data_IF_678511347834
#
_entry.id   IF_678511347834
#
_cell.length_a   1.000
_cell.length_b   1.000
_cell.length_c   1.000
_cell.angle_alpha   90.00
_cell.angle_beta   90.00
_cell.angle_gamma   90.00
#
_symmetry.space_group_name_H-M   'P 1'
#
loop_
_entity.id
_entity.type
_entity.pdbx_description
1 polymer ?
#
# COMPACT_ATOMS: atom_id res chain seq x y z
N UNK A 1 28.50 -1.84 48.25
CA UNK A 1 28.46 -3.26 47.45
C UNK A 1 27.81 -2.65 46.22
N UNK A 2 27.95 -2.82 44.96
CA UNK A 2 27.96 -3.72 43.69
C UNK A 2 26.57 -4.32 43.64
N UNK A 3 26.03 -4.33 42.66
CA UNK A 3 26.76 -4.70 41.11
C UNK A 3 25.63 -4.29 39.59
N UNK A 4 26.07 -3.45 38.80
CA UNK A 4 25.48 -3.06 37.80
C UNK A 4 25.63 -4.54 36.82
N UNK A 5 24.24 -5.16 36.65
CA UNK A 5 24.32 -6.08 35.43
C UNK A 5 23.59 -5.41 33.81
N UNK A 6 24.65 -5.03 32.90
CA UNK A 6 24.41 -5.15 31.89
C UNK A 6 23.79 -6.11 30.78
N UNK A 7 22.79 -5.88 30.10
CA UNK A 7 22.04 -7.39 29.71
C UNK A 7 23.00 -7.27 27.77
N UNK A 8 24.14 -7.78 27.59
CA UNK A 8 24.49 -8.07 26.20
C UNK A 8 23.93 -9.36 25.85
N UNK A 9 22.56 -9.10 24.86
CA UNK A 9 22.30 -10.35 24.12
C UNK A 9 22.77 -10.05 22.74
N UNK A 10 23.83 -11.39 22.66
CA UNK A 10 24.60 -11.44 21.21
C UNK A 10 23.48 -11.47 20.20
N UNK A 11 24.23 -10.78 18.83
CA UNK A 11 23.56 -10.90 17.85
C UNK A 11 24.18 -12.30 16.95
N UNK A 12 23.59 -13.07 16.43
CA UNK A 12 23.54 -14.14 15.77
C UNK A 12 23.03 -14.24 14.30
N UNK A 13 24.00 -14.09 13.32
CA UNK A 13 23.64 -13.58 12.10
C UNK A 13 23.65 -14.99 11.58
N UNK A 14 22.60 -15.07 10.86
CA UNK A 14 22.82 -16.79 9.75
C UNK A 14 22.94 -15.91 8.44
N UNK A 15 24.26 -16.21 7.64
CA UNK A 15 24.12 -16.01 6.19
C UNK A 15 23.90 -16.98 5.83
N UNK A 16 23.17 -17.23 4.36
CA UNK A 16 23.10 -18.30 3.17
C UNK A 16 22.89 -17.22 2.44
N UNK A 17 24.27 -17.23 1.15
CA UNK A 17 23.81 -17.52 -0.24
C UNK A 17 23.60 -18.40 -1.16
N UNK A 18 22.43 -17.95 -1.84
CA UNK A 18 21.65 -18.95 -3.08
C UNK A 18 21.77 -18.13 -4.55
N UNK A 19 23.08 -18.08 -5.58
CA UNK A 19 22.62 -17.54 -6.44
C UNK A 19 22.27 -18.74 -7.30
N UNK A 20 20.78 -18.67 -8.06
CA UNK A 20 21.11 -19.98 -8.82
C UNK A 20 20.62 -18.65 -10.44
N UNK A 21 21.78 -18.64 -11.22
CA UNK A 21 21.76 -18.61 -12.96
C UNK A 21 21.18 -19.39 -13.29
N UNK A 22 20.51 -19.22 -14.09
CA UNK A 22 20.24 -20.26 -15.36
C UNK A 22 19.56 -19.25 -16.79
N UNK A 23 20.43 -19.26 -17.28
CA UNK A 23 20.50 -18.73 -18.70
C UNK A 23 19.56 -19.06 -19.76
N UNK A 24 18.35 -18.31 -20.67
CA UNK A 24 18.41 -18.20 -22.19
C UNK A 24 17.97 -19.27 -22.47
N UNK A 25 16.16 -19.08 -23.13
CA UNK A 25 16.33 -19.86 -24.82
C UNK A 25 15.53 -18.59 -25.48
N UNK A 26 16.42 -18.14 -26.07
CA UNK A 26 16.29 -17.63 -28.03
C UNK A 26 15.13 -17.51 -28.13
N UNK A 27 14.43 -17.20 -28.94
CA UNK A 27 13.46 -17.41 -30.63
C UNK A 27 12.94 -16.04 -31.03
N UNK A 28 13.79 -16.00 -32.40
CA UNK A 28 13.58 -15.04 -33.23
C UNK A 28 12.55 -15.16 -34.34
N UNK A 29 11.97 -14.29 -34.69
CA UNK A 29 11.27 -13.70 -35.83
C UNK A 29 10.22 -12.81 -35.70
N UNK A 30 11.00 -11.38 -36.79
CA UNK A 30 9.85 -10.85 -37.26
C UNK A 30 9.00 -11.14 -38.78
N UNK A 31 8.22 -10.91 -39.16
CA UNK A 31 8.30 -10.14 -40.53
C UNK A 31 6.92 -9.25 -40.42
N UNK A 32 7.02 -7.42 -40.91
CA UNK A 32 6.65 -7.17 -41.97
C UNK A 32 5.64 -6.78 -41.83
N UNK A 33 4.97 -5.46 -41.88
CA UNK A 33 4.11 -4.39 -42.74
C UNK A 33 2.31 -4.90 -43.28
N UNK A 34 1.42 -4.04 -42.76
CA UNK A 34 0.61 -2.93 -43.45
C UNK A 34 -0.76 -3.22 -43.57
N UNK A 35 -1.12 -1.91 -43.45
CA UNK A 35 -2.20 -1.51 -43.66
C UNK A 35 -3.86 -1.40 -43.49
N UNK A 36 -4.17 0.18 -43.06
CA UNK A 36 -5.42 0.26 -43.37
C UNK A 36 -6.99 -0.36 -43.17
N UNK A 37 -8.14 0.00 -42.34
CA UNK A 37 -8.72 1.03 -42.24
C UNK A 37 -10.10 1.24 -41.57
N UNK A 38 -10.08 2.22 -40.58
CA UNK A 38 -11.71 2.81 -40.47
C UNK A 38 -12.90 1.57 -39.96
N UNK A 39 -13.02 2.27 -38.59
CA UNK A 39 -14.67 2.66 -38.51
C UNK A 39 -14.99 3.28 -36.95
N UNK A 40 -15.14 4.01 -36.71
CA UNK A 40 -15.53 5.12 -35.94
C UNK A 40 -16.55 5.03 -34.59
N UNK A 41 -16.76 4.66 -33.71
CA UNK A 41 -17.95 5.26 -32.59
C UNK A 41 -17.59 5.73 -31.20
N UNK A 42 -18.03 7.05 -30.74
CA UNK A 42 -18.33 7.67 -29.79
C UNK A 42 -16.83 7.62 -28.67
N UNK A 43 -16.26 9.02 -28.88
CA UNK A 43 -15.67 9.24 -27.85
C UNK A 43 -16.62 9.76 -26.13
N UNK A 44 -16.10 9.08 -25.47
CA UNK A 44 -16.48 10.05 -24.14
C UNK A 44 -14.87 10.26 -23.70
N UNK A 45 -14.27 11.35 -24.06
CA UNK A 45 -13.33 12.44 -23.05
C UNK A 45 -13.93 12.55 -21.65
N UNK A 46 -13.22 12.77 -20.45
CA UNK A 46 -12.05 12.80 -20.06
C UNK A 46 -12.28 13.13 -18.69
N UNK A 47 -11.54 12.73 -17.83
CA UNK A 47 -10.38 12.90 -17.35
C UNK A 47 -10.12 12.60 -16.32
N UNK A 48 -8.90 11.10 -15.75
CA UNK A 48 -8.66 10.56 -14.84
C UNK A 48 -7.47 9.61 -14.61
N UNK A 49 -6.77 10.10 -15.89
CA UNK A 49 -5.36 9.67 -16.31
C UNK A 49 -4.46 10.71 -15.47
N UNK A 50 -4.23 11.89 -14.91
CA UNK A 50 -3.91 12.58 -14.53
C UNK A 50 -3.59 12.79 -13.32
N UNK A 51 -4.69 12.19 -12.52
CA UNK A 51 -4.70 12.42 -10.92
C UNK A 51 -3.70 11.13 -10.10
N UNK A 52 -3.55 10.17 -10.96
CA UNK A 52 -3.04 9.09 -10.23
C UNK A 52 -1.26 8.98 -9.84
N UNK A 53 -0.98 9.72 -10.71
CA UNK A 53 0.36 10.06 -10.25
C UNK A 53 0.71 11.34 -9.67
N UNK A 54 -0.05 12.13 -9.18
CA UNK A 54 -0.03 13.30 -7.72
C UNK A 54 -0.93 12.44 -6.77
N UNK A 55 -0.96 11.18 -6.79
CA UNK A 55 -2.03 10.62 -5.46
C UNK A 55 -1.00 10.55 -4.19
N UNK A 56 0.16 9.86 -4.62
CA UNK A 56 1.24 9.32 -3.64
C UNK A 56 1.79 10.82 -2.74
N UNK A 57 2.02 11.47 -4.02
CA UNK A 57 2.38 12.71 -2.53
C UNK A 57 1.21 13.35 -2.08
N UNK A 58 0.38 12.87 -1.91
CA UNK A 58 -0.99 13.53 -1.74
C UNK A 58 -1.32 12.82 0.05
N UNK A 59 -0.81 11.64 -0.30
CA UNK A 59 -1.10 10.59 1.13
C UNK A 59 0.06 10.88 1.92
N UNK A 60 1.04 11.30 1.86
CA UNK A 60 1.90 11.78 2.84
C UNK A 60 1.33 12.04 4.17
N UNK A 61 1.52 11.70 5.49
CA UNK A 61 0.92 11.94 6.50
C UNK A 61 0.57 10.81 7.40
N UNK A 62 -0.14 11.61 8.93
CA UNK A 62 -0.40 10.73 10.13
C UNK A 62 -2.04 11.38 10.18
N UNK A 63 -2.58 9.97 9.52
CA UNK A 63 -4.36 9.61 9.37
C UNK A 63 -4.50 9.02 11.23
N UNK A 64 -5.71 9.86 11.90
CA UNK A 64 -6.33 9.25 13.08
C UNK A 64 -8.02 8.75 12.70
N UNK A 65 -8.64 7.98 13.21
CA UNK A 65 -9.84 7.48 13.38
C UNK A 65 -10.23 6.27 14.34
N UNK A 66 -10.99 6.09 13.99
CA UNK A 66 -11.56 4.59 14.63
C UNK A 66 -12.11 3.56 13.45
N UNK A 67 -11.96 2.66 13.90
CA UNK A 67 -12.05 1.14 13.35
C UNK A 67 -13.19 0.03 14.66
N UNK A 68 -14.13 0.36 14.50
CA UNK A 68 -14.94 -0.51 15.58
C UNK A 68 -14.92 -0.01 17.13
N UNK A 69 -13.66 -0.53 17.84
CA UNK A 69 -13.78 0.29 19.11
C UNK A 69 -11.80 0.45 19.53
N UNK A 70 -11.37 -0.10 18.45
CA UNK A 70 -10.29 0.45 18.22
C UNK A 70 -9.15 1.64 18.06
N UNK A 71 -8.73 3.05 18.05
CA UNK A 71 -7.90 3.67 18.05
C UNK A 71 -7.10 3.51 16.85
N UNK A 72 -7.51 3.82 15.58
CA UNK A 72 -6.06 3.90 14.50
C UNK A 72 -5.83 4.77 14.54
N UNK A 73 -4.68 4.36 13.98
CA UNK A 73 -3.19 5.56 13.80
C UNK A 73 -2.73 5.18 12.20
N UNK A 74 -2.82 5.60 11.20
CA UNK A 74 -1.92 5.19 10.11
C UNK A 74 -1.08 6.53 9.26
N UNK A 75 0.11 5.75 9.15
CA UNK A 75 1.24 6.50 9.64
C UNK A 75 1.53 6.38 7.89
N UNK A 76 1.74 7.52 6.63
CA UNK A 76 2.12 7.03 5.34
C UNK A 76 3.28 7.49 4.98
N UNK A 77 4.07 7.50 4.25
CA UNK A 77 5.34 8.31 3.87
C UNK A 77 5.77 7.11 2.22
N UNK A 78 5.24 8.10 0.99
CA UNK A 78 5.91 7.35 -0.04
C UNK A 78 4.67 6.52 -0.28
N UNK A 79 5.56 5.53 -0.63
CA UNK A 79 4.65 3.97 -0.79
C UNK A 79 4.73 3.45 0.29
N UNK A 80 4.98 3.51 1.48
CA UNK A 80 5.23 2.60 2.41
C UNK A 80 4.31 3.35 4.20
N UNK A 81 3.77 2.34 4.74
CA UNK A 81 3.35 2.75 6.11
C UNK A 81 3.76 2.13 7.53
N UNK A 82 2.84 2.54 8.26
CA UNK A 82 2.16 1.56 9.46
C UNK A 82 0.92 1.78 9.59
N UNK A 83 -0.08 0.89 10.22
CA UNK A 83 -1.52 1.13 10.45
C UNK A 83 -1.27 -0.04 11.71
N UNK A 84 -1.44 1.32 13.07
CA UNK A 84 -1.66 1.03 14.51
C UNK A 84 -3.00 0.91 15.03
N UNK A 85 -3.26 -0.06 15.60
CA UNK A 85 -4.59 -0.09 16.13
C UNK A 85 -3.99 -0.46 17.98
N UNK A 86 -4.70 0.50 18.55
CA UNK A 86 -4.92 0.78 20.07
C UNK A 86 -6.02 0.29 20.64
N UNK A 87 -6.18 -0.79 21.35
CA UNK A 87 -7.32 -1.35 21.99
C UNK A 87 -7.67 -0.89 23.19
N UNK A 88 -9.22 -1.17 23.75
CA UNK A 88 -9.70 -0.53 24.86
C UNK A 88 -8.87 -1.16 26.39
N UNK A 89 -7.83 -2.18 26.30
CA UNK A 89 -7.71 -2.83 27.36
C UNK A 89 -6.30 -2.28 26.80
N UNK A 90 -5.38 -1.42 26.17
CA UNK A 90 -4.32 -0.96 25.99
C UNK A 90 -3.61 -2.01 25.22
N UNK A 91 -3.73 -2.67 24.54
CA UNK A 91 -2.80 -3.31 23.84
C UNK A 91 -3.04 -2.69 22.56
N UNK A 92 -1.53 -3.24 21.70
CA UNK A 92 -1.21 -2.47 20.68
C UNK A 92 -0.72 -3.43 19.45
N UNK A 93 -1.51 -3.26 18.48
CA UNK A 93 -1.29 -4.07 17.12
C UNK A 93 -0.37 -3.03 16.40
N UNK A 94 0.74 -3.19 15.64
CA UNK A 94 1.34 -2.55 13.97
C UNK A 94 1.30 -3.64 12.88
N UNK A 95 0.49 -3.23 12.05
CA UNK A 95 0.68 -3.67 10.80
C UNK A 95 1.62 -2.77 10.09
N UNK A 96 2.25 -3.59 8.63
CA UNK A 96 3.08 -2.85 7.81
C UNK A 96 2.08 -2.57 7.05
N UNK A 97 2.16 -1.22 6.14
CA UNK A 97 1.43 -0.44 5.41
C UNK A 97 2.07 -0.62 3.91
N UNK A 98 1.68 -0.86 2.60
CA UNK A 98 2.14 -0.64 1.29
C UNK A 98 0.75 0.20 0.49
N UNK A 99 1.46 0.99 -0.28
CA UNK A 99 0.47 1.78 -0.94
C UNK A 99 0.89 1.63 -2.46
N UNK A 100 -0.33 1.37 -2.87
CA UNK A 100 -0.24 1.06 -4.64
C UNK A 100 -0.80 2.29 -5.33
N UNK A 101 -0.55 3.35 -5.70
CA UNK A 101 -1.44 4.45 -6.37
C UNK A 101 -2.03 4.04 -7.57
N UNK A 102 -1.57 3.10 -8.04
CA UNK A 102 -2.10 2.66 -9.57
C UNK A 102 -3.35 2.07 -9.91
N UNK A 103 -3.42 1.67 -8.44
CA UNK A 103 -4.87 0.70 -8.37
C UNK A 103 -5.31 0.84 -6.94
N UNK A 104 -5.36 2.24 -6.82
CA UNK A 104 -5.88 3.00 -5.51
C UNK A 104 -5.82 2.14 -4.43
N UNK A 105 -5.04 1.32 -4.31
CA UNK A 105 -5.20 0.40 -2.68
C UNK A 105 -4.27 0.41 -1.62
N UNK A 106 -4.41 -0.03 -0.56
CA UNK A 106 -3.49 -0.29 0.59
C UNK A 106 -2.87 -1.55 0.61
N UNK A 107 -2.18 -2.34 1.02
CA UNK A 107 -1.86 -3.43 1.61
C UNK A 107 -1.89 -3.35 2.88
N UNK A 108 -2.32 -3.71 3.81
CA UNK A 108 -2.61 -3.63 5.60
C UNK A 108 -1.91 -4.94 5.91
N UNK A 109 -0.89 -5.03 6.42
CA UNK A 109 -0.41 -6.44 6.72
C UNK A 109 -0.52 -7.36 5.54
N UNK A 110 -1.48 -8.20 5.44
CA UNK A 110 -1.58 -9.16 4.57
C UNK A 110 -2.90 -8.86 3.16
N UNK A 111 -3.76 -7.76 3.94
CA UNK A 111 -5.06 -7.45 3.89
C UNK A 111 -4.92 -6.59 2.47
N UNK A 112 -5.50 -6.99 1.49
CA UNK A 112 -6.19 -5.31 0.43
C UNK A 112 -7.09 -5.00 0.87
N UNK A 113 -7.30 -3.77 0.85
CA UNK A 113 -8.28 -2.53 0.70
C UNK A 113 -7.86 -0.99 -0.04
N UNK A 114 -9.21 -0.63 -0.69
CA UNK A 114 -9.15 0.15 -1.30
C UNK A 114 -9.15 1.59 -0.82
N UNK A 115 -8.77 3.09 -1.09
CA UNK A 115 -8.49 3.97 -0.37
C UNK A 115 -9.61 4.84 -1.29
N UNK A 116 -10.03 6.11 -0.55
CA UNK A 116 -10.49 7.47 -1.39
C UNK A 116 -9.88 8.65 -0.42
N UNK A 117 -9.04 9.41 -1.15
CA UNK A 117 -8.66 10.66 -0.28
C UNK A 117 -9.37 11.94 -0.63
N UNK A 118 -9.89 12.51 0.52
CA UNK A 118 -10.58 13.84 -0.22
C UNK A 118 -10.18 15.19 1.11
N UNK A 119 -9.20 15.82 0.96
CA UNK A 119 -8.27 16.51 1.70
C UNK A 119 -7.83 15.84 2.36
N UNK A 120 -8.20 15.96 3.93
CA UNK A 120 -6.99 15.48 5.20
C UNK A 120 -8.33 14.23 5.28
N UNK A 121 -8.99 13.43 4.60
CA UNK A 121 -9.92 12.54 4.83
C UNK A 121 -9.29 11.27 4.28
N UNK A 122 -9.04 10.31 4.26
CA UNK A 122 -8.71 9.09 4.03
C UNK A 122 -9.96 8.22 4.46
N UNK A 123 -10.81 7.44 3.57
CA UNK A 123 -11.90 6.52 3.55
C UNK A 123 -11.24 5.08 3.51
N UNK A 124 -11.05 4.25 3.44
CA UNK A 124 -10.47 3.01 3.37
C UNK A 124 -11.49 2.04 3.48
N UNK A 125 -11.93 1.32 2.45
CA UNK A 125 -12.58 0.28 1.88
C UNK A 125 -12.77 -1.46 1.94
N UNK A 126 -13.69 -2.05 2.11
CA UNK A 126 -12.41 -3.27 1.36
C UNK A 126 -13.23 -3.70 0.35
N UNK A 127 -13.06 -4.99 -0.29
CA UNK A 127 -12.63 -5.70 -1.89
C UNK A 127 -14.17 -5.62 -2.53
N UNK A 128 -15.50 -5.73 -1.72
CA UNK A 128 -16.74 -5.51 -1.96
C UNK A 128 -17.41 -4.14 -1.81
N UNK A 129 -16.67 -3.10 -1.21
CA UNK A 129 -17.00 -1.57 -1.42
C UNK A 129 -18.51 -1.87 -0.63
N UNK A 130 -18.48 -2.46 0.59
CA UNK A 130 -19.44 -2.76 2.05
C UNK A 130 -19.37 -1.06 2.28
N UNK A 131 -20.50 -0.07 2.57
CA UNK A 131 -20.18 1.34 3.00
C UNK A 131 -20.75 0.74 4.86
N UNK A 132 -20.81 -0.31 5.31
CA UNK A 132 -20.49 -0.69 6.58
C UNK A 132 -19.13 -1.02 7.61
N UNK A 133 -18.25 -1.44 6.31
CA UNK A 133 -17.11 -2.00 6.75
C UNK A 133 -15.80 -0.32 6.49
N UNK A 134 -16.13 0.69 6.45
CA UNK A 134 -15.45 1.52 5.87
C UNK A 134 -14.69 2.20 7.17
N UNK A 135 -13.52 2.22 7.04
CA UNK A 135 -12.83 3.02 7.80
C UNK A 135 -12.29 4.59 7.56
N UNK A 136 -12.63 5.71 8.62
CA UNK A 136 -12.83 7.15 7.82
C UNK A 136 -11.94 7.57 9.27
N UNK A 137 -10.20 7.94 8.29
CA UNK A 137 -9.44 8.12 9.12
C UNK A 137 -9.08 9.77 8.41
N UNK A 138 -8.51 10.38 9.25
CA UNK A 138 -8.23 12.39 9.15
C UNK A 138 -6.55 12.36 9.51
N UNK A 139 -6.31 13.08 9.06
CA UNK A 139 -4.78 14.29 8.88
C UNK A 139 -5.11 15.28 10.33
#
# INVERSE_FOLDING_TARGET
MTLSKKLTLSLASMAVLGLLAACSNQKAQTPESSASTQQSSSKVSSSQSSEVSKQTEGLDGTYKGTDENDRITLTISGNTGTWEEDEADGEKESKSVTVNPDNQSLTIGDDTKFYKLDGNQLTIEDDDHDPNDTVVLTK
#
